data_IF_776964439678
#
_entry.id   IF_776964439678
#
_cell.length_a   1.000
_cell.length_b   1.000
_cell.length_c   1.000
_cell.angle_alpha   90.00
_cell.angle_beta   90.00
_cell.angle_gamma   90.00
#
_symmetry.space_group_name_H-M   'P 1'
#
loop_
_entity.id
_entity.type
_entity.pdbx_description
1 polymer ?
#
# COMPACT_ATOMS: atom_id res chain seq x y z
N UNK A 1 -5.97 6.03 -5.07
CA UNK A 1 -5.80 6.90 -4.50
C UNK A 1 -4.44 6.97 -3.95
N UNK A 2 -2.99 7.44 -4.12
CA UNK A 2 -1.89 8.08 -3.40
C UNK A 2 -2.59 8.87 -1.74
N UNK A 3 -3.04 8.80 -0.89
CA UNK A 3 -3.02 9.68 0.16
C UNK A 3 -1.84 10.23 0.71
N UNK A 4 -1.23 11.54 -0.24
CA UNK A 4 0.03 12.09 0.41
C UNK A 4 -0.33 12.21 1.81
N UNK A 5 0.58 11.68 2.42
CA UNK A 5 0.70 12.07 4.10
C UNK A 5 0.56 13.73 4.35
N UNK A 6 -0.37 14.34 4.59
CA UNK A 6 -0.33 15.64 5.56
C UNK A 6 0.92 16.07 6.11
N UNK A 7 2.28 16.86 5.35
CA UNK A 7 3.47 16.95 5.71
C UNK A 7 3.54 18.31 6.22
N UNK A 8 4.00 18.44 7.60
CA UNK A 8 4.33 20.04 7.55
C UNK A 8 5.22 20.01 8.82
N UNK A 9 5.85 21.48 8.67
CA UNK A 9 7.21 21.39 8.79
C UNK A 9 7.21 21.68 10.32
N UNK A 10 8.09 21.57 11.22
CA UNK A 10 8.24 21.11 12.73
C UNK A 10 7.84 22.54 13.33
N UNK A 11 8.28 23.77 12.48
CA UNK A 11 7.81 25.18 13.37
C UNK A 11 6.12 25.35 13.06
N UNK A 12 5.73 25.02 11.89
CA UNK A 12 4.23 25.08 11.73
C UNK A 12 3.57 24.03 12.53
N UNK A 13 3.90 22.84 12.90
CA UNK A 13 3.77 22.13 13.58
C UNK A 13 3.48 23.10 15.44
N UNK A 14 4.75 23.12 15.61
CA UNK A 14 4.87 23.72 16.87
C UNK A 14 3.78 25.03 17.28
N UNK A 15 3.30 25.95 16.29
CA UNK A 15 2.57 26.94 16.39
C UNK A 15 1.09 26.84 16.80
N UNK A 16 0.79 25.67 15.80
CA UNK A 16 -0.98 25.12 15.72
C UNK A 16 -1.00 23.68 16.48
N UNK A 17 -0.06 23.22 17.36
CA UNK A 17 -0.53 21.85 18.43
C UNK A 17 -2.08 21.59 18.72
N UNK A 18 -2.82 22.55 19.11
CA UNK A 18 -4.06 22.59 19.89
C UNK A 18 -5.06 21.68 18.32
N UNK A 19 -4.85 22.78 17.64
CA UNK A 19 -5.90 22.55 16.20
C UNK A 19 -5.62 21.27 15.43
N UNK A 20 -4.04 20.83 15.61
CA UNK A 20 -3.84 19.42 14.68
C UNK A 20 -3.72 18.39 15.58
N UNK A 21 -4.02 18.31 16.65
CA UNK A 21 -4.28 17.07 17.63
C UNK A 21 -5.61 17.32 17.69
N UNK A 22 -6.22 18.33 18.16
CA UNK A 22 -7.93 18.11 17.31
C UNK A 22 -8.54 17.23 15.92
N UNK A 23 -7.77 17.46 14.57
CA UNK A 23 -7.28 17.02 13.47
C UNK A 23 -7.19 15.66 13.43
N UNK A 24 -6.08 15.35 13.90
CA UNK A 24 -5.67 13.97 14.40
C UNK A 24 -6.51 12.89 15.05
N UNK A 25 -7.29 13.29 15.89
CA UNK A 25 -7.99 12.71 16.74
C UNK A 25 -9.80 12.76 16.30
N UNK A 26 -10.24 13.85 15.59
CA UNK A 26 -11.34 13.72 14.66
C UNK A 26 -11.27 12.83 13.43
N UNK A 27 -10.47 13.36 12.14
CA UNK A 27 -10.10 12.45 10.70
C UNK A 27 -9.28 11.05 10.98
N UNK A 28 -8.61 10.97 12.45
CA UNK A 28 -7.70 9.83 12.42
C UNK A 28 -6.68 9.85 11.44
N UNK A 29 -6.73 10.79 10.69
CA UNK A 29 -5.55 11.00 9.48
C UNK A 29 -3.87 11.05 10.45
N UNK A 30 -2.72 10.63 10.55
CA UNK A 30 -1.62 10.85 10.89
C UNK A 30 -0.83 11.63 10.12
N UNK A 31 -0.50 12.74 11.07
CA UNK A 31 0.41 13.73 10.37
C UNK A 31 2.05 13.60 10.04
N UNK A 32 2.72 13.83 9.46
CA UNK A 32 3.86 14.16 9.23
C UNK A 32 4.60 14.76 9.57
N UNK A 33 5.55 14.96 10.33
CA UNK A 33 6.37 16.26 10.93
C UNK A 33 7.74 16.43 10.69
N UNK A 34 8.06 17.04 9.77
CA UNK A 34 9.53 17.06 8.59
C UNK A 34 10.28 18.32 9.61
N UNK A 35 11.41 17.53 10.69
CA UNK A 35 12.31 18.24 11.50
C UNK A 35 13.38 19.16 10.75
N UNK A 36 13.64 20.33 10.91
CA UNK A 36 14.92 21.12 10.30
C UNK A 36 16.68 20.31 9.94
N UNK A 37 16.38 19.33 10.63
CA UNK A 37 17.44 17.56 10.31
C UNK A 37 16.84 17.17 9.11
N UNK A 38 16.18 17.37 8.60
CA UNK A 38 15.52 16.33 7.74
C UNK A 38 14.66 15.01 7.76
N UNK A 39 14.60 14.68 9.27
CA UNK A 39 14.10 14.05 10.14
C UNK A 39 12.65 14.22 10.20
N UNK A 40 11.76 12.44 9.92
CA UNK A 40 10.27 12.94 10.00
C UNK A 40 9.70 12.13 11.17
N UNK A 41 9.03 12.52 11.79
CA UNK A 41 7.63 11.84 13.13
C UNK A 41 6.72 12.01 12.67
N UNK A 42 6.06 10.61 12.97
CA UNK A 42 4.67 10.82 12.46
C UNK A 42 3.79 10.97 13.60
N UNK A 43 2.98 11.81 13.57
CA UNK A 43 1.68 11.61 14.96
C UNK A 43 0.46 11.15 14.38
N UNK A 44 0.08 10.35 15.29
CA UNK A 44 -1.48 9.77 14.68
C UNK A 44 -1.99 9.69 16.32
N UNK A 45 -3.36 8.98 16.34
CA UNK A 45 -4.14 8.75 17.50
C UNK A 45 -3.62 7.28 18.26
N UNK A 46 -3.26 7.37 19.26
CA UNK A 46 -2.96 6.29 20.11
C UNK A 46 -4.21 5.42 20.35
N UNK A 47 -5.24 5.59 19.81
CA UNK A 47 -6.70 4.84 19.66
C UNK A 47 -6.69 4.20 18.85
N UNK A 48 -6.87 2.86 18.53
CA UNK A 48 -6.78 1.93 17.54
C UNK A 48 -8.32 2.64 16.41
N UNK A 49 -7.98 3.12 15.48
CA UNK A 49 -8.60 3.70 14.20
C UNK A 49 -9.95 2.59 14.38
N UNK A 50 -11.26 3.04 14.69
CA UNK A 50 -12.40 2.33 14.12
C UNK A 50 -12.34 1.81 13.08
N UNK A 51 -12.02 0.59 12.88
CA UNK A 51 -12.07 -0.07 11.46
C UNK A 51 -13.26 0.10 10.33
N UNK A 52 -13.22 0.87 10.06
CA UNK A 52 -13.95 1.20 8.45
C UNK A 52 -15.07 0.01 8.61
N UNK A 53 -16.23 0.08 8.29
CA UNK A 53 -16.90 -1.34 7.55
C UNK A 53 -16.56 -1.39 6.42
N UNK A 54 -15.70 -2.30 5.81
CA UNK A 54 -15.59 -2.82 4.11
C UNK A 54 -16.65 -2.45 3.61
N UNK A 55 -16.40 -2.03 2.43
CA UNK A 55 -17.70 -1.98 1.46
C UNK A 55 -17.43 -3.34 0.49
N UNK A 56 -18.80 -4.02 -0.25
CA UNK A 56 -18.71 -4.59 -1.21
C UNK A 56 -17.59 -4.34 -2.17
N UNK A 57 -17.54 -3.11 -2.93
CA UNK A 57 -16.90 -2.51 -3.62
C UNK A 57 -15.13 -3.08 -3.58
N UNK A 58 -15.05 -2.73 -1.98
CA UNK A 58 -13.60 -3.29 -1.72
C UNK A 58 -13.14 -4.62 -1.32
N UNK A 59 -14.13 -5.51 -1.29
CA UNK A 59 -13.84 -7.09 -1.39
C UNK A 59 -14.06 -7.60 -2.74
N UNK A 60 -14.76 -6.82 -3.69
CA UNK A 60 -14.68 -6.94 -4.53
C UNK A 60 -13.40 -6.70 -5.18
N UNK A 61 -12.72 -5.72 -5.11
CA UNK A 61 -11.51 -5.01 -5.59
C UNK A 61 -10.66 -6.22 -5.61
N UNK A 62 -10.42 -6.65 -3.82
CA UNK A 62 -9.48 -7.55 -3.66
C UNK A 62 -9.73 -8.47 -4.36
N UNK A 63 -11.03 -9.56 -4.25
CA UNK A 63 -11.11 -10.34 -5.11
C UNK A 63 -10.73 -10.67 -6.66
N UNK A 64 -10.71 -9.39 -7.33
CA UNK A 64 -10.44 -9.01 -8.89
C UNK A 64 -8.65 -8.64 -8.59
N UNK A 65 -8.10 -8.48 -7.39
CA UNK A 65 -6.54 -8.49 -7.32
C UNK A 65 -6.14 -9.86 -7.01
N UNK A 66 -6.60 -10.53 -6.59
CA UNK A 66 -6.74 -11.88 -6.16
C UNK A 66 -5.95 -13.14 -7.00
N UNK A 67 -6.72 -12.29 -8.48
CA UNK A 67 -6.34 -13.13 -9.94
C UNK A 67 -6.82 -14.36 -9.89
N UNK A 68 -7.75 -15.14 -10.21
CA UNK A 68 -7.54 -16.28 -10.03
C UNK A 68 -7.11 -16.82 -11.35
N UNK A 69 -6.46 -17.77 -11.22
CA UNK A 69 -6.02 -18.61 -12.71
C UNK A 69 -7.11 -19.59 -13.33
N UNK A 70 -8.42 -19.74 -12.88
CA UNK A 70 -9.05 -20.81 -12.91
C UNK A 70 -9.08 -20.28 -14.47
N UNK A 71 -9.44 -19.36 -15.17
CA UNK A 71 -9.22 -19.26 -16.16
C UNK A 71 -8.59 -19.55 -17.94
N UNK A 72 -6.62 -19.72 -16.69
CA UNK A 72 -5.83 -19.87 -17.49
C UNK A 72 -5.63 -21.07 -17.42
N UNK A 73 -5.71 -21.55 -19.06
CA UNK A 73 -5.19 -22.91 -19.40
C UNK A 73 -3.81 -23.23 -19.29
N UNK A 74 -3.84 -23.98 -18.29
CA UNK A 74 -2.80 -24.22 -17.57
C UNK A 74 -1.56 -25.25 -18.19
N UNK A 75 -2.32 -26.11 -18.67
CA UNK A 75 -1.68 -27.00 -19.72
C UNK A 75 -0.86 -27.03 -20.64
N UNK A 76 -1.81 -26.09 -21.70
CA UNK A 76 -1.42 -25.46 -22.76
C UNK A 76 -0.09 -23.94 -22.72
N UNK A 77 -0.53 -23.48 -21.37
CA UNK A 77 0.80 -22.67 -20.75
C UNK A 77 2.02 -23.70 -20.35
N UNK A 78 1.79 -24.23 -19.93
CA UNK A 78 3.30 -25.78 -20.19
C UNK A 78 3.39 -25.60 -20.86
N UNK A 79 2.60 -26.29 -22.37
CA UNK A 79 3.42 -26.81 -23.28
C UNK A 79 4.08 -26.09 -24.01
N UNK A 80 3.56 -24.51 -24.34
CA UNK A 80 4.56 -23.28 -24.70
C UNK A 80 5.63 -23.34 -24.03
N UNK A 81 5.44 -23.10 -23.07
CA UNK A 81 6.99 -23.20 -21.85
C UNK A 81 7.79 -24.19 -22.39
N UNK A 82 7.66 -25.57 -22.63
CA UNK A 82 8.25 -26.58 -22.75
C UNK A 82 9.54 -26.33 -23.95
N UNK A 83 8.03 -26.22 -24.99
CA UNK A 83 8.16 -25.99 -26.64
C UNK A 83 9.34 -24.66 -26.69
N UNK A 84 9.35 -23.81 -26.03
CA UNK A 84 10.08 -22.43 -26.06
C UNK A 84 11.74 -23.13 -25.03
N UNK A 85 11.38 -23.64 -24.51
CA UNK A 85 12.55 -24.16 -24.17
C UNK A 85 13.39 -25.22 -24.70
N UNK A 86 12.70 -26.44 -25.65
CA UNK A 86 13.14 -26.94 -26.53
C UNK A 86 13.99 -26.32 -27.72
N UNK A 87 13.25 -25.34 -27.82
CA UNK A 87 14.23 -24.19 -28.99
C UNK A 87 15.27 -23.14 -28.89
N UNK A 88 15.28 -23.31 -27.50
CA UNK A 88 16.31 -22.02 -27.18
C UNK A 88 17.37 -22.13 -25.59
N UNK A 89 17.94 -23.72 -25.92
CA UNK A 89 18.44 -24.19 -24.57
C UNK A 89 19.56 -25.53 -25.30
N UNK A 90 20.68 -25.36 -25.87
CA UNK A 90 21.51 -26.19 -25.31
C UNK A 90 22.04 -26.99 -24.10
N UNK A 91 21.79 -28.47 -23.42
CA UNK A 91 21.83 -28.23 -22.10
C UNK A 91 22.95 -27.60 -21.92
N UNK A 92 22.99 -27.03 -20.46
CA UNK A 92 23.95 -26.54 -19.26
C UNK A 92 24.37 -28.71 -18.53
N UNK A 93 25.72 -28.70 -19.13
CA UNK A 93 26.09 -29.30 -18.54
C UNK A 93 26.34 -28.99 -16.72
N UNK A 94 26.15 -29.98 -16.19
CA UNK A 94 26.54 -29.88 -14.37
C UNK A 94 27.76 -30.80 -14.13
#
# INVERSE_FOLDING_TARGET
>A
MTIEPNRIPFAEFSENLAELFARVLDTGEALVVETDSGETVTVSSATPAIPQPKTEADYAAFRSAAGSWADVDVEAFLADIYESRESSRSPVHL
#
